data_IF_547365338059
#
_entry.id   IF_547365338059
#
_cell.length_a   1.000
_cell.length_b   1.000
_cell.length_c   1.000
_cell.angle_alpha   90.00
_cell.angle_beta   90.00
_cell.angle_gamma   90.00
#
_symmetry.space_group_name_H-M   'P 1'
#
loop_
_entity.id
_entity.type
_entity.pdbx_description
1 polymer ?
#
# COMPACT_ATOMS: atom_id res chain seq x y z
N UNK A 1 -2.57 -27.32 34.92
CA UNK A 1 -1.26 -27.63 34.80
C UNK A 1 -0.50 -26.83 33.21
N UNK A 2 -0.87 -26.90 32.31
CA UNK A 2 -0.61 -26.95 30.74
C UNK A 2 -0.80 -25.36 30.68
N UNK A 3 -1.24 -24.31 31.39
CA UNK A 3 -1.27 -22.92 31.24
C UNK A 3 -0.28 -21.95 31.51
N UNK A 4 0.64 -22.72 32.33
CA UNK A 4 1.42 -21.15 32.85
C UNK A 4 2.99 -21.35 32.50
N UNK A 5 3.21 -22.23 31.28
CA UNK A 5 4.29 -23.20 30.51
C UNK A 5 4.40 -21.74 29.08
N UNK A 6 2.74 -22.19 28.96
CA UNK A 6 2.57 -21.34 27.02
C UNK A 6 2.46 -20.08 27.36
N UNK A 7 1.95 -19.42 28.26
CA UNK A 7 1.80 -17.91 29.19
C UNK A 7 3.28 -17.14 28.94
N UNK A 8 4.66 -17.86 29.15
CA UNK A 8 5.77 -17.56 29.63
C UNK A 8 7.06 -17.57 27.96
N UNK A 9 6.17 -18.35 27.51
CA UNK A 9 7.09 -18.47 25.74
C UNK A 9 6.31 -18.31 24.43
N UNK A 10 5.06 -17.74 24.94
CA UNK A 10 4.14 -17.27 23.44
C UNK A 10 4.88 -15.56 22.92
N UNK A 11 5.81 -15.60 23.09
CA UNK A 11 7.27 -14.73 21.94
C UNK A 11 7.07 -16.06 21.07
N UNK A 12 7.00 -15.96 19.28
CA UNK A 12 7.61 -16.39 18.45
C UNK A 12 9.38 -16.96 18.88
N UNK A 13 9.78 -17.84 18.93
CA UNK A 13 11.19 -18.41 19.22
C UNK A 13 12.01 -18.11 17.78
N UNK A 14 11.82 -17.89 17.27
CA UNK A 14 11.61 -17.79 15.61
C UNK A 14 11.11 -17.82 14.58
N UNK A 15 10.74 -17.51 12.92
CA UNK A 15 10.19 -17.45 11.95
C UNK A 15 9.85 -19.30 11.51
N UNK A 16 11.38 -19.77 11.71
CA UNK A 16 11.23 -21.64 11.18
C UNK A 16 10.31 -22.06 12.34
N UNK A 17 10.69 -21.54 13.31
CA UNK A 17 9.97 -22.55 14.37
C UNK A 17 9.33 -21.90 15.29
N UNK A 18 7.82 -21.74 14.94
CA UNK A 18 6.91 -21.19 15.55
C UNK A 18 6.03 -21.82 16.57
N UNK A 19 6.44 -23.29 17.28
CA UNK A 19 5.94 -23.74 17.94
C UNK A 19 6.82 -24.38 19.03
N UNK A 20 6.60 -24.19 20.03
CA UNK A 20 8.13 -24.52 20.98
C UNK A 20 8.81 -26.05 21.03
N UNK A 21 9.99 -26.13 21.04
CA UNK A 21 11.21 -26.97 20.88
C UNK A 21 10.24 -28.54 22.01
N UNK A 22 9.05 -28.17 22.94
CA UNK A 22 9.06 -29.36 23.26
C UNK A 22 7.56 -29.03 24.10
N UNK A 23 6.44 -30.07 23.96
CA UNK A 23 5.00 -29.83 24.48
C UNK A 23 5.07 -31.10 25.25
N UNK A 24 4.63 -31.21 26.20
CA UNK A 24 3.93 -32.28 27.67
C UNK A 24 4.97 -33.34 27.45
N UNK A 25 6.31 -32.63 27.44
CA UNK A 25 7.68 -33.54 27.24
C UNK A 25 8.31 -34.55 25.79
N UNK A 26 7.10 -34.22 24.97
CA UNK A 26 7.38 -34.83 23.76
C UNK A 26 8.29 -33.20 22.78
N UNK A 27 9.75 -33.67 22.29
CA UNK A 27 10.25 -33.12 21.39
C UNK A 27 9.83 -32.81 20.01
N UNK A 28 9.73 -31.60 19.85
CA UNK A 28 9.17 -31.52 18.40
C UNK A 28 9.90 -32.65 17.29
N UNK A 29 11.44 -32.22 17.48
CA UNK A 29 12.21 -32.92 16.58
C UNK A 29 12.54 -31.82 15.03
N UNK A 30 12.08 -32.22 13.62
CA UNK A 30 12.08 -30.94 13.08
C UNK A 30 11.19 -29.88 13.23
N UNK A 31 11.20 -28.69 12.11
CA UNK A 31 10.54 -27.61 11.88
C UNK A 31 8.89 -28.21 11.82
N UNK A 32 8.27 -29.59 11.07
CA UNK A 32 7.07 -29.74 11.15
C UNK A 32 7.00 -31.28 12.13
N UNK A 33 7.37 -30.87 13.06
CA UNK A 33 7.35 -31.92 14.45
C UNK A 33 7.13 -33.02 14.09
N UNK A 34 7.45 -34.42 15.29
CA UNK A 34 7.05 -35.47 14.93
C UNK A 34 5.55 -35.64 14.92
N UNK A 35 5.07 -37.20 14.42
CA UNK A 35 3.92 -37.25 14.65
C UNK A 35 3.09 -37.38 16.21
N UNK A 36 3.94 -38.07 16.78
CA UNK A 36 4.00 -37.78 17.93
C UNK A 36 3.56 -36.46 18.88
N UNK A 37 4.40 -35.69 18.32
CA UNK A 37 4.33 -34.25 18.74
C UNK A 37 3.23 -33.80 18.26
N UNK A 38 2.83 -33.57 16.94
CA UNK A 38 1.56 -33.50 16.30
C UNK A 38 0.07 -33.45 16.65
N UNK A 39 0.32 -35.11 16.79
CA UNK A 39 -1.04 -35.52 17.94
C UNK A 39 -1.18 -34.68 19.02
N UNK A 40 -0.31 -34.37 19.70
CA UNK A 40 -0.44 -33.53 21.26
C UNK A 40 -0.43 -32.22 20.92
N UNK A 41 -0.13 -31.92 19.76
CA UNK A 41 -0.28 -30.11 19.65
C UNK A 41 -1.63 -30.49 19.09
N UNK A 42 -2.72 -31.10 18.19
CA UNK A 42 -3.54 -31.17 17.90
C UNK A 42 -4.70 -31.39 18.73
N UNK A 43 -4.08 -32.30 19.70
CA UNK A 43 -5.43 -31.96 21.37
C UNK A 43 -5.03 -30.77 21.87
N UNK A 44 -3.95 -29.89 22.07
CA UNK A 44 -3.90 -29.01 22.48
C UNK A 44 -4.91 -28.05 21.83
N UNK A 45 -4.81 -27.52 20.48
CA UNK A 45 -5.33 -27.10 19.33
C UNK A 45 -7.26 -27.27 19.97
N UNK A 46 -7.60 -29.10 19.42
CA UNK A 46 -8.75 -28.77 19.89
C UNK A 46 -9.44 -28.52 21.41
N UNK A 47 -8.93 -28.47 22.13
CA UNK A 47 -9.10 -27.87 23.66
C UNK A 47 -9.40 -26.85 23.49
N UNK A 48 -8.31 -25.99 23.05
CA UNK A 48 -8.56 -24.24 22.96
C UNK A 48 -10.25 -24.05 22.26
N UNK A 49 -9.67 -24.90 21.03
CA UNK A 49 -11.32 -24.49 19.96
C UNK A 49 -12.53 -24.88 20.88
N UNK A 50 -12.52 -25.93 22.17
CA UNK A 50 -13.66 -26.29 22.31
C UNK A 50 -13.93 -25.43 23.72
N UNK A 51 -12.90 -24.80 23.91
CA UNK A 51 -12.92 -23.57 25.20
C UNK A 51 -13.41 -22.09 24.97
N UNK A 52 -12.90 -22.19 23.40
CA UNK A 52 -13.26 -21.11 22.65
C UNK A 52 -14.98 -20.54 22.44
N UNK A 53 -15.38 -21.79 21.91
CA UNK A 53 -16.44 -21.75 21.41
C UNK A 53 -17.40 -22.28 22.55
N UNK A 54 -17.16 -22.81 23.90
CA UNK A 54 -18.12 -23.07 25.06
C UNK A 54 -18.08 -21.95 25.53
N UNK A 55 -17.24 -20.64 25.78
CA UNK A 55 -17.30 -19.79 26.11
C UNK A 55 -17.64 -18.18 25.01
N UNK A 56 -18.45 -18.63 23.99
CA UNK A 56 -18.37 -17.75 22.94
C UNK A 56 -17.48 -16.71 22.36
N UNK A 57 -16.20 -16.95 22.70
CA UNK A 57 -14.97 -16.51 22.11
C UNK A 57 -14.58 -16.72 20.85
N UNK A 58 -15.05 -17.51 20.06
CA UNK A 58 -14.53 -18.06 18.46
C UNK A 58 -14.37 -16.57 17.99
N UNK A 59 -15.66 -16.01 17.49
CA UNK A 59 -15.55 -14.74 17.02
C UNK A 59 -14.23 -14.17 17.26
N UNK A 60 -14.40 -13.98 18.66
CA UNK A 60 -13.22 -12.78 18.56
C UNK A 60 -11.73 -13.20 18.88
N UNK A 61 -11.02 -14.62 19.13
CA UNK A 61 -10.51 -15.32 19.52
C UNK A 61 -9.64 -15.76 17.77
N UNK A 62 -8.40 -15.25 17.49
CA UNK A 62 -7.45 -15.90 16.48
C UNK A 62 -6.23 -16.38 17.01
N UNK A 63 -5.46 -17.37 16.45
CA UNK A 63 -4.54 -18.27 16.83
C UNK A 63 -3.63 -17.81 15.76
N UNK A 64 -2.06 -16.86 15.84
CA UNK A 64 -1.10 -16.78 15.13
C UNK A 64 -0.31 -17.71 14.80
N UNK A 65 -0.19 -18.52 13.58
CA UNK A 65 -0.11 -19.26 13.36
C UNK A 65 1.99 -19.46 12.87
N UNK A 66 1.76 -18.00 12.22
CA UNK A 66 3.68 -18.12 12.26
C UNK A 66 4.28 -17.09 11.60
N UNK A 67 5.04 -16.23 12.05
CA UNK A 67 5.51 -14.79 11.75
C UNK A 67 6.30 -14.59 10.30
N UNK A 68 5.77 -13.79 9.23
CA UNK A 68 7.01 -13.69 8.67
C UNK A 68 7.60 -14.35 8.09
N UNK A 69 6.86 -15.64 7.25
CA UNK A 69 7.91 -17.03 6.33
C UNK A 69 8.61 -15.81 5.36
N UNK A 70 10.16 -16.38 4.98
CA UNK A 70 10.95 -15.74 4.65
C UNK A 70 11.54 -16.18 3.09
N UNK A 71 10.95 -17.67 2.85
CA UNK A 71 11.19 -18.61 1.81
C UNK A 71 10.09 -20.22 1.82
N UNK A 72 10.96 -20.06 0.20
CA UNK A 72 9.87 -21.85 -0.10
C UNK A 72 9.99 -22.41 1.31
N UNK A 73 10.71 -23.14 2.08
CA UNK A 73 10.76 -23.94 3.29
C UNK A 73 9.77 -23.40 4.81
N UNK A 74 9.99 -22.08 4.60
CA UNK A 74 8.89 -21.45 5.52
C UNK A 74 7.71 -21.25 5.31
N UNK A 75 6.99 -21.08 4.07
CA UNK A 75 6.27 -21.21 3.27
C UNK A 75 5.38 -22.50 3.35
N UNK A 76 5.88 -23.57 3.22
CA UNK A 76 5.44 -25.21 3.32
C UNK A 76 5.80 -25.40 4.56
N UNK A 77 5.83 -24.67 5.41
CA UNK A 77 5.76 -24.84 6.60
C UNK A 77 4.46 -23.83 7.46
N UNK A 78 4.51 -23.13 7.11
CA UNK A 78 3.40 -22.33 7.43
C UNK A 78 1.98 -22.97 6.72
N UNK A 79 1.75 -23.33 5.34
CA UNK A 79 0.82 -24.22 4.97
C UNK A 79 0.61 -25.43 5.77
N UNK A 80 1.76 -26.23 6.24
CA UNK A 80 1.64 -27.32 6.95
C UNK A 80 0.66 -27.17 8.08
N UNK A 81 1.16 -26.22 8.79
CA UNK A 81 0.74 -25.62 9.90
C UNK A 81 -0.97 -25.47 9.78
N UNK A 82 -0.99 -24.23 9.13
CA UNK A 82 -2.41 -24.05 8.95
C UNK A 82 -3.41 -25.28 8.41
N UNK A 83 -3.09 -26.40 8.15
CA UNK A 83 -4.18 -27.96 7.49
C UNK A 83 -4.26 -28.19 8.62
N UNK A 84 -2.96 -28.35 9.39
CA UNK A 84 -3.00 -28.88 10.93
C UNK A 84 -3.79 -28.43 12.02
N UNK A 85 -4.12 -27.02 11.83
CA UNK A 85 -4.74 -25.86 12.76
C UNK A 85 -5.98 -26.42 12.18
N UNK A 86 -6.64 -26.34 10.98
CA UNK A 86 -7.86 -26.34 10.57
C UNK A 86 -8.25 -27.35 10.90
N UNK A 87 -7.51 -28.63 10.93
CA UNK A 87 -7.61 -30.20 10.86
C UNK A 87 -8.47 -30.20 12.35
N UNK A 88 -7.62 -29.69 13.47
CA UNK A 88 -7.65 -29.79 14.95
C UNK A 88 -8.44 -29.03 14.96
N UNK A 89 -8.98 -28.30 14.93
CA UNK A 89 -9.13 -26.50 16.32
C UNK A 89 -10.65 -25.99 14.57
N UNK A 90 -11.35 -26.38 13.92
CA UNK A 90 -12.43 -25.70 12.94
C UNK A 90 -13.04 -24.54 13.15
N UNK A 91 -12.89 -24.06 14.54
CA UNK A 91 -13.89 -22.89 14.55
C UNK A 91 -12.74 -22.15 15.08
N UNK A 92 -11.45 -22.27 15.53
CA UNK A 92 -10.79 -21.43 15.96
C UNK A 92 -10.26 -20.77 14.67
N UNK A 93 -10.28 -19.35 14.40
CA UNK A 93 -9.62 -18.41 13.26
C UNK A 93 -7.81 -18.11 13.34
N UNK A 94 -7.39 -17.98 12.84
CA UNK A 94 -6.19 -18.38 12.62
C UNK A 94 -5.57 -17.10 11.83
N UNK A 95 -4.33 -16.15 11.87
CA UNK A 95 -3.43 -15.18 11.50
C UNK A 95 -2.23 -15.27 10.79
N UNK A 96 -1.67 -14.80 9.91
CA UNK A 96 -0.15 -14.78 9.51
C UNK A 96 0.41 -13.55 9.37
N UNK A 97 1.76 -13.08 10.02
CA UNK A 97 2.18 -11.75 9.39
C UNK A 97 3.00 -12.26 7.80
N UNK A 98 2.01 -11.87 7.17
CA UNK A 98 2.49 -12.38 6.05
C UNK A 98 1.25 -11.25 4.95
N UNK A 99 1.38 -10.81 3.35
CA UNK A 99 0.84 -10.97 2.52
C UNK A 99 0.56 -11.84 1.37
N UNK A 100 -1.27 -11.60 1.37
CA UNK A 100 -1.86 -12.59 0.58
C UNK A 100 -0.76 -13.03 -0.64
N UNK A 101 -0.05 -13.83 -1.02
CA UNK A 101 0.46 -14.63 -2.08
C UNK A 101 0.31 -16.15 -2.61
N UNK A 102 0.58 -16.49 -3.89
CA UNK A 102 0.08 -17.79 -4.24
C UNK A 102 1.39 -18.97 -3.53
N UNK A 103 3.02 -18.53 -3.46
CA UNK A 103 3.52 -19.55 -2.79
C UNK A 103 2.65 -19.90 -1.23
N UNK A 104 2.18 -19.00 -0.44
CA UNK A 104 1.85 -19.74 0.46
C UNK A 104 0.32 -20.05 0.60
N UNK A 105 -0.80 -19.56 -0.07
CA UNK A 105 -1.87 -19.63 -0.35
C UNK A 105 -2.48 -21.42 -1.01
N UNK A 106 -1.46 -21.21 -2.16
CA UNK A 106 -1.24 -22.47 -2.85
C UNK A 106 -0.39 -23.52 -3.07
N UNK A 107 0.17 -23.88 -1.60
CA UNK A 107 0.72 -24.72 -1.22
C UNK A 107 0.39 -26.65 -2.26
N UNK A 108 1.14 -26.71 -3.01
CA UNK A 108 1.07 -28.06 -3.35
C UNK A 108 0.57 -29.15 -2.45
N UNK A 109 1.02 -29.15 -0.74
CA UNK A 109 0.53 -30.18 -0.19
C UNK A 109 -1.59 -30.20 0.18
N UNK A 110 -1.72 -29.19 -0.93
CA UNK A 110 -3.53 -28.76 -0.60
C UNK A 110 -3.47 -27.08 -0.32
N UNK A 111 -4.06 -26.64 -0.73
CA UNK A 111 -4.64 -24.74 -0.31
C UNK A 111 -5.61 -25.47 1.27
N UNK A 112 -4.92 -23.98 2.14
CA UNK A 112 -5.03 -23.81 3.52
C UNK A 112 -5.45 -22.74 3.29
N UNK A 113 -6.57 -22.05 3.44
CA UNK A 113 -7.31 -19.87 4.56
C UNK A 113 -6.93 -20.00 5.56
N UNK A 114 -6.28 -18.82 5.70
CA UNK A 114 -6.12 -18.15 6.94
C UNK A 114 -7.35 -17.13 6.64
N UNK A 115 -7.89 -16.82 8.05
CA UNK A 115 -9.17 -16.18 8.25
C UNK A 115 -9.11 -14.70 8.48
N UNK A 116 -6.81 -14.38 8.76
CA UNK A 116 -6.36 -13.09 8.72
C UNK A 116 -4.94 -12.65 7.67
N UNK A 117 -4.68 -12.31 7.07
CA UNK A 117 -3.61 -11.78 6.29
C UNK A 117 -2.85 -10.71 7.02
N UNK A 118 -2.27 -10.30 7.77
CA UNK A 118 -1.22 -9.31 8.19
C UNK A 118 -0.06 -8.58 7.42
N UNK A 119 -0.58 -8.19 6.36
CA UNK A 119 0.89 -7.78 5.15
C UNK A 119 1.48 -6.58 5.58
N UNK A 120 3.02 -6.18 4.82
CA UNK A 120 3.40 -5.27 5.09
C UNK A 120 2.79 -3.87 4.30
N UNK A 121 2.98 -2.73 4.96
CA UNK A 121 2.27 -1.83 3.90
C UNK A 121 3.09 -2.07 2.17
N UNK A 122 4.64 -2.35 1.76
CA UNK A 122 5.20 -2.12 1.01
C UNK A 122 5.18 -3.09 -0.05
N UNK A 123 4.40 -4.37 0.64
CA UNK A 123 4.30 -5.54 0.44
C UNK A 123 3.07 -5.87 -0.04
N UNK A 124 2.16 -5.16 0.17
CA UNK A 124 0.72 -5.29 -0.27
C UNK A 124 0.40 -5.26 -1.38
N UNK A 125 -0.04 -6.37 -1.85
CA UNK A 125 -0.51 -6.86 -3.33
C UNK A 125 -2.33 -6.50 -3.82
N UNK A 126 -2.56 -5.34 -4.40
CA UNK A 126 -3.89 -5.46 -3.86
C UNK A 126 -5.00 -6.64 -5.03
N UNK A 127 -4.46 -6.62 -5.87
CA UNK A 127 -5.60 -7.34 -6.74
C UNK A 127 -5.29 -9.26 -6.41
N UNK A 128 -4.34 -9.37 -5.85
CA UNK A 128 -4.28 -11.05 -5.16
C UNK A 128 -5.28 -10.73 -3.58
N UNK A 129 -4.51 -10.00 -3.19
CA UNK A 129 -5.58 -9.70 -1.72
C UNK A 129 -6.68 -9.67 -2.00
N UNK A 130 -7.65 -8.73 -2.85
CA UNK A 130 -8.79 -8.72 -3.37
C UNK A 130 -9.85 -10.18 -4.08
N UNK A 131 -8.55 -10.92 -4.28
CA UNK A 131 -9.44 -12.25 -5.18
C UNK A 131 -9.30 -13.43 -3.85
N UNK A 132 -8.33 -13.65 -2.92
CA UNK A 132 -8.27 -13.99 -1.74
C UNK A 132 -9.55 -13.85 -0.68
N UNK A 133 -10.02 -11.89 -0.65
CA UNK A 133 -11.27 -11.66 0.33
C UNK A 133 -12.47 -12.21 -0.63
N UNK A 134 -12.47 -12.30 -2.10
CA UNK A 134 -13.65 -12.51 -2.56
C UNK A 134 -13.72 -13.81 -2.81
N UNK A 135 -13.17 -14.94 -2.99
CA UNK A 135 -12.98 -16.47 -3.25
C UNK A 135 -13.16 -16.73 -1.63
N UNK A 136 -12.48 -16.49 -0.78
CA UNK A 136 -12.48 -17.44 0.43
C UNK A 136 -12.44 -16.29 1.66
N UNK A 137 -13.09 -15.33 1.83
CA UNK A 137 -13.70 -14.61 2.67
C UNK A 137 -13.07 -14.25 3.79
N UNK A 138 -11.30 -14.48 3.29
CA UNK A 138 -10.70 -14.14 4.26
C UNK A 138 -10.12 -12.69 3.98
N UNK A 139 -10.17 -11.75 5.28
CA UNK A 139 -9.20 -11.01 5.94
C UNK A 139 -8.48 -9.98 5.78
N UNK A 140 -7.62 -9.31 5.32
CA UNK A 140 -6.64 -8.25 5.20
C UNK A 140 -6.51 -7.00 6.37
N UNK A 141 -5.46 -7.48 7.29
CA UNK A 141 -5.01 -6.49 7.94
C UNK A 141 -3.79 -5.71 7.17
N UNK A 142 -2.93 -4.48 7.93
CA UNK A 142 -1.64 -4.51 7.60
C UNK A 142 -1.34 -3.61 8.79
N UNK A 143 0.59 -3.63 8.65
CA UNK A 143 1.56 -2.99 9.27
C UNK A 143 2.69 -2.19 8.68
N UNK A 144 3.15 -1.33 9.52
CA UNK A 144 4.33 -0.44 9.06
C UNK A 144 5.38 -0.79 9.93
N UNK A 145 6.54 -0.44 9.01
CA UNK A 145 8.01 -0.95 10.04
C UNK A 145 8.76 0.79 10.16
N UNK A 146 9.56 0.86 11.56
CA UNK A 146 10.02 2.04 11.41
C UNK A 146 10.81 2.60 10.25
N UNK A 147 11.28 1.77 9.50
CA UNK A 147 12.30 1.78 8.14
C UNK A 147 11.98 2.13 7.05
N UNK A 148 10.27 2.27 6.78
CA UNK A 148 9.48 2.41 5.79
C UNK A 148 9.47 3.71 5.58
N UNK A 149 10.11 3.79 4.13
CA UNK A 149 10.42 5.07 3.44
C UNK A 149 9.21 6.01 2.96
N UNK A 150 9.46 6.97 2.71
CA UNK A 150 8.89 7.69 1.47
C UNK A 150 8.44 7.22 0.29
N UNK A 151 7.28 7.19 -0.64
CA UNK A 151 6.04 7.79 -0.06
C UNK A 151 5.35 7.48 0.54
N UNK A 152 5.79 6.13 1.38
CA UNK A 152 4.58 5.06 2.39
C UNK A 152 4.54 6.04 3.64
N UNK A 153 3.23 5.45 3.87
CA UNK A 153 3.00 6.58 5.36
C UNK A 153 3.75 5.51 6.47
N UNK A 154 4.24 6.07 7.81
CA UNK A 154 4.97 5.43 8.77
C UNK A 154 5.07 6.37 10.09
N UNK A 155 3.91 5.50 10.74
CA UNK A 155 2.87 6.02 11.71
C UNK A 155 3.55 6.11 12.99
N UNK A 156 4.82 5.16 13.24
CA UNK A 156 5.14 5.11 14.68
C UNK A 156 6.71 5.73 14.44
N UNK A 157 7.23 6.23 13.16
CA UNK A 157 8.40 7.56 13.58
C UNK A 157 8.22 8.48 14.16
N UNK A 158 9.15 9.13 15.29
CA UNK A 158 8.64 10.09 16.29
C UNK A 158 9.25 11.73 15.38
N UNK A 159 9.58 11.38 14.50
CA UNK A 159 9.97 12.45 13.74
C UNK A 159 8.97 13.11 12.00
N UNK A 160 8.64 11.87 12.29
CA UNK A 160 7.16 12.53 11.12
C UNK A 160 6.26 13.09 11.81
N UNK A 161 5.14 13.43 11.11
CA UNK A 161 4.00 14.44 10.98
C UNK A 161 2.98 13.82 11.50
N UNK A 162 2.18 14.01 12.43
CA UNK A 162 0.68 13.28 12.71
C UNK A 162 0.10 12.49 11.53
N UNK A 163 -0.20 13.22 10.31
CA UNK A 163 -0.68 12.74 9.48
C UNK A 163 -0.75 11.32 8.90
N UNK A 164 0.79 10.85 9.09
CA UNK A 164 1.12 9.49 8.79
C UNK A 164 0.50 8.18 10.33
N UNK A 165 0.40 9.19 10.81
CA UNK A 165 -0.76 8.40 12.02
C UNK A 165 -2.51 8.84 11.43
N UNK A 166 -2.92 9.48 11.07
CA UNK A 166 -4.42 9.73 10.87
C UNK A 166 -4.71 9.33 9.13
N UNK A 167 -3.67 9.03 8.62
CA UNK A 167 -4.20 8.41 7.17
C UNK A 167 -4.32 6.79 7.22
N UNK A 168 -3.73 6.26 8.12
CA UNK A 168 -4.06 5.26 8.12
C UNK A 168 -5.50 3.94 8.13
N UNK A 169 -6.70 4.86 8.51
CA UNK A 169 -8.21 3.93 8.13
C UNK A 169 -8.54 4.57 6.96
N UNK A 170 -8.04 5.46 6.31
CA UNK A 170 -8.30 6.20 4.99
C UNK A 170 -7.51 4.63 4.05
N UNK A 171 -6.29 4.93 3.88
CA UNK A 171 -5.36 3.87 3.14
C UNK A 171 -5.83 2.37 3.35
N UNK A 172 -6.30 2.24 4.83
CA UNK A 172 -7.47 0.90 4.55
C UNK A 172 -8.67 0.49 4.37
N UNK A 173 -9.05 1.99 4.29
CA UNK A 173 -10.38 1.43 2.89
C UNK A 173 -10.03 1.45 1.91
N UNK A 174 -9.04 2.56 1.27
CA UNK A 174 -8.84 2.42 -0.19
C UNK A 174 -8.43 0.78 -0.92
N UNK A 175 -8.12 0.13 0.13
CA UNK A 175 -7.40 -1.42 0.13
C UNK A 175 -8.49 -2.35 0.85
N UNK A 176 -9.85 -2.09 0.61
CA UNK A 176 -10.71 -2.89 1.50
C UNK A 176 -9.69 -3.45 2.91
N UNK A 177 -8.47 -3.40 3.70
CA UNK A 177 -7.83 -3.58 4.80
C UNK A 177 -8.90 -3.55 5.52
N UNK A 178 -8.72 -4.36 6.68
CA UNK A 178 -9.70 -4.26 7.64
C UNK A 178 -9.51 -4.46 8.94
N UNK A 179 -7.84 -3.67 9.35
CA UNK A 179 -7.00 -3.60 10.72
C UNK A 179 -5.85 -3.19 10.01
N UNK A 180 -5.38 -2.30 11.16
CA UNK A 180 -3.64 -2.08 11.25
C UNK A 180 -3.32 -2.97 12.84
N UNK A 181 -1.75 -3.59 12.21
CA UNK A 181 -0.88 -4.02 13.00
C UNK A 181 0.37 -3.29 13.67
N UNK A 182 0.47 -3.40 14.52
CA UNK A 182 2.12 -3.03 15.36
C UNK A 182 2.35 -3.51 16.46
N UNK A 183 3.46 -3.91 16.35
CA UNK A 183 4.01 -5.30 17.51
C UNK A 183 4.42 -4.29 18.94
N UNK A 184 4.54 -2.88 19.04
CA UNK A 184 5.47 -2.42 20.17
C UNK A 184 3.96 -1.43 20.47
N UNK A 185 3.40 -1.57 21.05
CA UNK A 185 2.52 -0.62 21.65
C UNK A 185 2.92 0.70 22.78
N UNK A 186 3.86 0.26 23.18
CA UNK A 186 4.78 1.20 24.18
C UNK A 186 5.41 2.24 22.90
N UNK A 187 5.21 2.49 21.55
CA UNK A 187 5.14 3.41 20.42
C UNK A 187 4.22 4.85 20.77
N UNK A 188 2.97 4.35 21.22
CA UNK A 188 1.92 4.94 21.63
C UNK A 188 1.57 5.60 22.84
N UNK A 189 2.12 4.79 23.84
CA UNK A 189 1.61 4.71 25.05
C UNK A 189 3.13 4.53 26.06
N UNK A 190 3.04 5.64 27.26
CA UNK A 190 3.75 5.03 28.16
C UNK A 190 3.71 4.73 29.81
N UNK A 191 3.31 3.44 29.40
CA UNK A 191 2.68 2.44 30.52
C UNK A 191 1.12 2.85 30.24
N UNK A 192 0.35 3.37 31.28
CA UNK A 192 -1.02 3.36 31.11
C UNK A 192 -1.01 4.93 30.21
N UNK A 193 -0.33 5.60 30.25
CA UNK A 193 -0.91 7.33 29.65
C UNK A 193 -0.41 7.14 28.19
N UNK A 194 -1.26 7.75 27.30
CA UNK A 194 -1.14 8.02 26.25
C UNK A 194 -0.54 9.33 25.96
N UNK A 195 0.83 9.22 24.61
CA UNK A 195 1.29 9.80 23.42
C UNK A 195 0.34 10.66 22.78
N UNK A 196 0.86 11.44 22.35
CA UNK A 196 0.16 12.57 21.32
C UNK A 196 -0.68 11.51 20.03
N UNK A 197 0.67 10.20 19.83
CA UNK A 197 0.33 9.87 18.24
C UNK A 197 -0.70 8.38 19.08
N UNK A 198 -0.89 8.28 20.62
CA UNK A 198 -2.00 7.47 20.50
C UNK A 198 -3.35 8.08 20.32
N UNK A 199 -3.53 9.58 20.64
CA UNK A 199 -4.29 10.48 19.81
C UNK A 199 -5.11 10.62 19.11
N UNK A 200 -3.88 10.73 18.06
CA UNK A 200 -3.75 10.93 16.82
C UNK A 200 -4.78 9.32 16.11
N UNK A 201 -4.06 8.38 16.67
CA UNK A 201 -4.27 7.18 16.65
C UNK A 201 -6.07 6.95 16.92
N UNK A 202 -6.13 7.30 18.07
CA UNK A 202 -7.96 7.17 18.47
C UNK A 202 -8.19 8.59 17.46
N UNK A 203 -8.19 9.18 16.95
CA UNK A 203 -8.64 10.48 16.29
C UNK A 203 -9.29 9.39 14.61
N UNK A 204 -8.05 8.63 13.74
CA UNK A 204 -7.96 7.77 13.52
C UNK A 204 -8.91 6.63 13.07
N UNK A 205 -9.00 6.05 14.29
CA UNK A 205 -10.12 5.10 14.58
C UNK A 205 -11.50 5.57 14.60
N UNK A 206 -11.72 6.95 15.03
CA UNK A 206 -13.32 7.78 14.86
C UNK A 206 -12.97 8.06 13.04
N UNK A 207 -12.26 7.92 12.65
CA UNK A 207 -12.83 8.35 11.02
C UNK A 207 -12.91 7.55 10.20
N UNK A 208 -12.35 6.33 10.68
CA UNK A 208 -13.16 4.92 10.13
C UNK A 208 -14.07 4.34 10.22
N UNK A 209 -14.71 4.89 11.91
CA UNK A 209 -16.21 4.67 12.60
C UNK A 209 -16.82 5.91 11.49
N UNK A 210 -16.59 6.86 11.33
CA UNK A 210 -17.50 7.65 10.25
C UNK A 210 -17.88 6.85 9.10
N UNK A 211 -16.10 7.02 8.53
CA UNK A 211 -16.28 5.65 7.16
C UNK A 211 -17.74 4.59 7.05
N UNK A 212 -17.19 4.21 7.94
CA UNK A 212 -18.44 2.85 8.52
C UNK A 212 -19.98 3.50 8.62
N UNK A 213 -20.45 4.39 9.61
CA UNK A 213 -21.37 4.87 9.22
C UNK A 213 -21.84 5.32 8.36
N UNK A 214 -21.52 6.71 7.78
CA UNK A 214 -21.39 7.06 6.11
C UNK A 214 -21.72 6.12 5.24
N UNK A 215 -21.12 4.98 5.39
CA UNK A 215 -21.06 3.45 4.69
C UNK A 215 -22.21 2.69 4.81
N UNK A 216 -23.25 3.32 5.44
CA UNK A 216 -24.20 2.58 6.16
C UNK A 216 -24.43 1.27 7.15
N UNK A 217 -23.14 1.66 7.73
CA UNK A 217 -22.71 -0.15 8.59
C UNK A 217 -22.43 -0.74 8.21
N UNK A 218 -21.68 -0.65 7.26
CA UNK A 218 -20.82 -1.66 6.05
C UNK A 218 -19.61 -1.91 6.10
N UNK A 219 -19.29 -2.57 6.11
CA UNK A 219 -17.46 -2.31 5.44
C UNK A 219 -16.77 -2.23 4.09
N UNK A 220 -15.71 -1.89 3.96
CA UNK A 220 -15.36 -1.48 2.34
C UNK A 220 -15.39 -3.36 2.01
N UNK A 221 -15.96 -3.51 0.98
CA UNK A 221 -15.38 -4.81 0.07
C UNK A 221 -14.75 -4.94 -1.58
N UNK A 222 -13.50 -6.08 -1.66
CA UNK A 222 -13.42 -5.84 -3.00
C UNK A 222 -14.21 -6.15 -4.02
N UNK A 223 -14.23 -5.43 -5.14
CA UNK A 223 -15.06 -5.55 -6.52
C UNK A 223 -16.33 -4.69 -6.44
N UNK A 224 -16.35 -4.03 -5.54
CA UNK A 224 -17.76 -2.97 -5.70
C UNK A 224 -17.24 -1.71 -5.13
N UNK A 225 -17.82 -0.49 -5.94
CA UNK A 225 -17.39 0.48 -5.14
C UNK A 225 -19.11 1.07 -4.18
N UNK A 226 -17.95 1.57 -3.41
CA UNK A 226 -19.20 1.72 -1.84
C UNK A 226 -19.50 3.45 -1.77
N UNK A 227 -20.26 3.96 -0.94
CA UNK A 227 -20.65 5.42 -1.70
C UNK A 227 -19.61 6.20 -0.75
N UNK A 228 -18.93 5.52 0.18
CA UNK A 228 -17.78 6.82 0.83
C UNK A 228 -16.48 6.62 -0.18
N UNK A 229 -16.31 6.14 -1.02
CA UNK A 229 -15.21 5.88 -2.29
C UNK A 229 -14.45 6.89 -2.52
N UNK A 230 -15.31 8.03 -3.05
CA UNK A 230 -15.20 9.05 -3.77
C UNK A 230 -14.36 9.90 -2.45
N UNK A 231 -14.81 9.69 -1.19
CA UNK A 231 -14.90 10.54 0.16
C UNK A 231 -13.13 9.84 0.16
N UNK A 232 -13.06 8.46 0.58
CA UNK A 232 -11.94 8.31 0.83
C UNK A 232 -10.93 8.29 -0.51
N UNK A 233 -10.94 8.26 -1.56
CA UNK A 233 -9.83 8.28 -2.61
C UNK A 233 -9.79 9.79 -2.79
N UNK A 234 -9.94 10.70 -2.51
CA UNK A 234 -10.15 12.27 -1.76
C UNK A 234 -8.76 12.44 -0.70
N UNK A 235 -8.76 11.71 0.14
CA UNK A 235 -7.93 11.32 1.41
C UNK A 235 -6.80 10.52 1.31
N UNK A 236 -7.10 9.29 0.56
CA UNK A 236 -5.66 8.43 0.58
C UNK A 236 -6.23 7.61 -1.24
N UNK A 237 -5.69 7.80 -1.97
CA UNK A 237 -6.17 6.55 -3.22
C UNK A 237 -5.05 5.99 -3.43
N UNK A 238 -4.05 5.72 -2.99
CA UNK A 238 -3.47 4.75 -2.69
C UNK A 238 -2.97 4.12 -1.24
N UNK A 239 -1.68 3.34 -1.24
CA UNK A 239 -0.64 3.17 -0.26
C UNK A 239 0.14 4.25 0.30
N UNK A 240 0.23 5.41 -0.91
CA UNK A 240 1.34 5.99 -1.39
C UNK A 240 1.22 7.18 -1.43
N UNK A 241 -0.03 7.32 -2.00
CA UNK A 241 -0.48 8.83 -2.72
C UNK A 241 -1.46 9.15 -1.62
N UNK A 242 -1.60 10.24 -0.86
CA UNK A 242 -2.51 10.50 0.06
C UNK A 242 -1.86 12.11 0.81
N UNK A 243 -3.08 12.35 1.44
CA UNK A 243 -2.95 13.91 1.81
C UNK A 243 -2.45 14.08 3.06
N UNK A 244 -1.08 15.37 2.40
CA UNK A 244 -0.45 15.88 3.68
C UNK A 244 -0.82 17.32 4.04
N UNK A 245 -1.76 17.32 4.23
CA UNK A 245 -2.97 18.65 4.20
C UNK A 245 -3.77 18.61 5.85
N UNK A 246 -3.70 18.57 6.66
CA UNK A 246 -4.10 18.59 7.67
C UNK A 246 -5.70 18.88 8.24
N UNK A 247 -5.17 20.65 7.62
CA UNK A 247 -6.60 21.31 7.65
C UNK A 247 -7.43 20.72 7.13
N UNK A 248 -7.30 20.55 5.52
CA UNK A 248 -8.11 20.12 4.89
C UNK A 248 -8.93 18.44 5.20
N UNK A 249 -8.41 17.92 5.99
CA UNK A 249 -8.49 16.23 6.17
C UNK A 249 -9.63 16.80 8.02
N UNK A 250 -8.92 17.91 8.52
CA UNK A 250 -9.83 18.44 9.57
C UNK A 250 -11.40 18.35 9.39
N UNK A 251 -11.33 19.63 8.00
CA UNK A 251 -12.50 19.92 7.49
C UNK A 251 -12.99 19.19 6.76
N UNK A 252 -12.89 18.07 6.22
CA UNK A 252 -13.71 16.38 5.82
C UNK A 252 -13.94 16.27 6.88
N UNK A 253 -13.30 16.20 7.89
CA UNK A 253 -14.39 15.22 9.10
C UNK A 253 -15.09 16.30 9.50
N UNK A 254 -14.96 17.10 9.65
CA UNK A 254 -16.49 18.05 10.09
C UNK A 254 -17.50 17.79 9.04
N UNK A 255 -17.59 17.64 7.80
CA UNK A 255 -18.73 17.38 6.75
C UNK A 255 -18.83 16.07 7.08
N UNK A 256 -18.09 15.21 7.12
CA UNK A 256 -18.34 13.92 7.45
C UNK A 256 -19.34 13.91 9.01
N UNK A 257 -19.20 14.96 9.87
CA UNK A 257 -20.15 15.25 11.23
C UNK A 257 -21.61 15.70 10.59
N UNK A 258 -21.45 16.56 9.43
CA UNK A 258 -22.90 16.66 9.12
C UNK A 258 -23.93 16.50 8.16
N UNK A 259 -22.90 15.10 7.44
CA UNK A 259 -23.27 14.38 6.65
C UNK A 259 -24.13 13.17 7.68
N UNK A 260 -23.24 12.71 8.46
CA UNK A 260 -23.83 11.73 9.20
C UNK A 260 -25.24 12.08 10.73
N UNK A 261 -25.04 13.36 10.97
CA UNK A 261 -26.26 13.88 11.77
C UNK A 261 -27.01 14.26 10.89
N UNK A 262 -27.40 14.49 9.25
CA UNK A 262 -28.20 15.16 8.20
C UNK A 262 -28.62 16.10 8.48
N UNK A 263 -27.12 17.00 8.18
CA UNK A 263 -27.22 18.78 7.81
C UNK A 263 -26.69 18.97 6.88
N UNK A 264 -26.25 17.71 6.00
CA UNK A 264 -25.55 17.57 4.71
C UNK A 264 -26.00 16.52 4.06
N UNK A 265 -26.84 16.52 2.88
CA UNK A 265 -26.95 15.16 2.19
C UNK A 265 -26.61 14.57 1.02
N UNK A 266 -24.80 15.42 1.33
CA UNK A 266 -24.19 14.89 0.67
C UNK A 266 -23.04 13.93 0.85
N UNK A 267 -22.16 13.31 0.54
CA UNK A 267 -21.02 12.62 0.93
C UNK A 267 -19.58 13.62 0.86
N UNK A 268 -19.20 14.34 1.91
CA UNK A 268 -18.09 15.25 1.26
C UNK A 268 -17.22 14.68 0.79
N UNK A 269 -15.91 15.39 0.03
CA UNK A 269 -14.70 14.83 -0.28
C UNK A 269 -13.47 15.98 0.21
N UNK A 270 -12.75 15.53 0.44
CA UNK A 270 -11.58 16.17 0.51
C UNK A 270 -11.34 17.32 -0.42
N UNK A 271 -11.43 18.82 0.09
CA UNK A 271 -11.27 19.90 -1.19
C UNK A 271 -10.58 20.68 -0.41
N UNK A 272 -8.94 20.94 -1.08
CA UNK A 272 -8.15 22.24 -0.52
C UNK A 272 -7.47 23.10 -1.97
N UNK A 273 -7.68 24.07 -1.81
CA UNK A 273 -7.03 24.98 -2.92
C UNK A 273 -5.68 25.43 -2.27
N UNK A 274 -4.74 24.71 -2.63
CA UNK A 274 -3.32 24.52 -1.52
C UNK A 274 -2.33 25.95 -2.64
N UNK A 275 -3.14 26.71 -2.99
CA UNK A 275 -2.42 28.07 -3.43
C UNK A 275 -1.64 27.43 -4.98
N UNK A 276 -1.64 26.49 -5.88
CA UNK A 276 -1.50 26.03 -6.75
C UNK A 276 -1.35 26.62 -8.10
N UNK A 277 -0.77 25.59 -8.82
CA UNK A 277 -1.34 26.59 -10.71
C UNK A 277 -2.21 26.84 -11.10
N UNK A 278 -2.62 27.76 -11.16
CA UNK A 278 -4.17 28.52 -11.50
C UNK A 278 -4.49 27.19 -12.68
N UNK A 279 -5.90 26.60 -12.78
CA UNK A 279 -6.88 25.86 -13.57
C UNK A 279 -6.34 26.07 -15.11
N UNK A 280 -5.02 25.87 -16.03
CA UNK A 280 -4.46 26.21 -17.53
C UNK A 280 -3.65 24.42 -17.65
N UNK A 281 -3.45 24.43 -19.45
CA UNK A 281 -3.00 23.66 -19.70
C UNK A 281 -1.65 23.50 -19.05
N UNK A 282 -0.60 22.39 -18.72
CA UNK A 282 0.54 22.45 -18.68
C UNK A 282 1.45 21.14 -18.98
N UNK A 283 2.89 20.84 -19.40
CA UNK A 283 3.50 20.10 -19.87
C UNK A 283 4.57 19.96 -19.58
N UNK A 284 4.73 18.80 -18.53
CA UNK A 284 5.98 18.40 -17.80
C UNK A 284 6.60 17.29 -18.80
N UNK A 285 8.00 18.06 -18.77
CA UNK A 285 9.31 17.30 -19.26
C UNK A 285 9.89 16.75 -18.46
N UNK A 286 10.14 15.01 -18.25
CA UNK A 286 10.94 14.80 -16.76
C UNK A 286 11.91 14.55 -17.42
N UNK A 287 13.34 15.47 -17.07
CA UNK A 287 14.43 15.00 -17.88
C UNK A 287 15.90 15.36 -16.47
N UNK A 288 16.88 15.24 -16.56
CA UNK A 288 17.76 16.05 -16.12
C UNK A 288 17.58 18.18 -16.21
N UNK A 289 17.38 18.56 -15.53
CA UNK A 289 17.23 20.25 -15.59
C UNK A 289 18.48 20.60 -15.88
N UNK A 290 19.71 20.63 -15.88
CA UNK A 290 20.83 21.02 -16.82
C UNK A 290 21.15 19.81 -17.73
N UNK A 291 20.43 18.73 -18.38
CA UNK A 291 21.01 18.42 -19.35
C UNK A 291 20.24 18.13 -20.91
N UNK A 292 20.05 17.33 -22.03
CA UNK A 292 19.55 17.43 -23.00
C UNK A 292 17.81 17.21 -22.89
N UNK A 293 17.02 17.78 -23.29
CA UNK A 293 17.06 18.88 -24.28
C UNK A 293 17.20 20.07 -23.87
N UNK A 294 18.69 20.51 -24.15
CA UNK A 294 18.99 22.14 -23.46
C UNK A 294 18.43 23.14 -23.62
N UNK A 295 17.21 23.34 -24.64
CA UNK A 295 15.99 24.82 -24.08
C UNK A 295 16.03 24.99 -23.38
N UNK A 296 15.68 26.35 -23.05
CA UNK A 296 14.38 26.71 -22.28
C UNK A 296 14.25 27.98 -22.44
N UNK A 297 13.29 28.16 -22.73
CA UNK A 297 11.68 27.13 -22.44
C UNK A 297 11.73 25.96 -23.37
N UNK A 298 11.84 24.72 -23.37
CA UNK A 298 11.66 24.31 -23.98
C UNK A 298 10.58 24.02 -24.76
N UNK A 299 10.26 24.32 -26.14
CA UNK A 299 8.63 24.68 -27.01
C UNK A 299 9.06 23.64 -28.05
N UNK A 300 7.81 22.89 -28.15
CA UNK A 300 7.73 21.65 -29.12
C UNK A 300 6.42 21.22 -29.37
N UNK A 301 5.99 20.99 -30.11
CA UNK A 301 4.56 21.11 -30.60
C UNK A 301 3.50 22.29 -30.12
N UNK A 302 4.02 23.55 -30.59
CA UNK A 302 3.25 24.59 -30.06
C UNK A 302 3.04 24.68 -28.31
N UNK A 303 3.79 23.89 -27.59
CA UNK A 303 3.78 23.56 -26.00
C UNK A 303 4.57 24.20 -25.28
N UNK A 304 4.62 24.99 -24.40
CA UNK A 304 6.25 25.02 -23.74
C UNK A 304 5.56 24.50 -22.46
N UNK A 305 6.80 23.56 -22.50
CA UNK A 305 7.25 22.39 -21.82
C UNK A 305 7.95 23.12 -20.60
N UNK A 306 7.37 22.65 -18.92
CA UNK A 306 8.05 22.74 -18.08
C UNK A 306 9.19 21.68 -17.71
N UNK A 307 10.81 21.79 -17.70
CA UNK A 307 11.23 21.27 -17.07
C UNK A 307 11.34 20.49 -16.01
N UNK A 308 11.16 18.76 -15.37
CA UNK A 308 11.42 18.13 -14.29
C UNK A 308 12.19 17.41 -14.18
N UNK A 309 13.28 18.02 -12.94
CA UNK A 309 13.97 16.89 -12.43
C UNK A 309 13.20 16.08 -11.54
N UNK A 310 14.52 15.15 -10.58
CA UNK A 310 14.09 14.23 -9.50
C UNK A 310 14.72 15.10 -8.33
N UNK A 311 13.44 16.23 -8.14
CA UNK A 311 13.56 16.61 -6.54
C UNK A 311 12.83 16.53 -5.76
N UNK A 312 12.58 17.02 -4.43
CA UNK A 312 11.96 16.66 -3.24
C UNK A 312 10.61 17.85 -3.84
N UNK A 313 9.60 17.54 -2.90
CA UNK A 313 8.86 18.72 -2.98
C UNK A 313 9.27 19.76 -2.41
N UNK A 314 9.15 21.21 -3.77
CA UNK A 314 9.16 22.36 -3.46
C UNK A 314 7.84 23.20 -3.60
N UNK A 315 7.65 23.92 -2.11
CA UNK A 315 6.38 24.45 -1.71
C UNK A 315 6.34 25.84 -2.71
N UNK A 316 7.24 26.52 -3.29
CA UNK A 316 7.45 27.86 -3.74
C UNK A 316 7.33 27.46 -5.31
N UNK A 317 7.70 26.21 -5.96
CA UNK A 317 7.65 25.80 -7.20
C UNK A 317 6.39 25.10 -7.78
N UNK A 318 5.57 24.15 -6.28
CA UNK A 318 4.58 23.54 -6.21
C UNK A 318 4.47 21.99 -6.91
N UNK A 319 5.73 21.32 -6.81
CA UNK A 319 5.57 20.05 -7.32
C UNK A 319 7.12 19.67 -6.74
N UNK A 320 7.07 18.67 -6.42
CA UNK A 320 8.27 17.36 -6.36
C UNK A 320 7.82 16.03 -6.22
N UNK A 321 9.03 15.12 -6.08
CA UNK A 321 8.82 13.98 -5.92
C UNK A 321 8.64 13.44 -4.08
N UNK A 322 8.23 12.49 -3.83
CA UNK A 322 8.22 11.53 -2.65
C UNK A 322 8.76 9.90 -2.91
N UNK A 323 9.65 9.45 -2.31
CA UNK A 323 10.67 8.28 -2.33
C UNK A 323 11.75 7.89 -1.39
N UNK A 324 11.80 6.95 -1.28
CA UNK A 324 13.19 6.44 -0.87
C UNK A 324 14.60 6.91 -1.06
N UNK A 325 14.93 7.23 -2.53
CA UNK A 325 16.00 7.70 -3.17
C UNK A 325 16.22 9.39 -3.45
N UNK A 326 14.98 10.20 -3.13
CA UNK A 326 14.72 11.39 -3.80
C UNK A 326 16.43 11.98 -3.19
N UNK A 327 16.66 12.81 -4.40
CA UNK A 327 18.15 13.57 -4.16
C UNK A 327 19.76 12.38 -4.19
N UNK A 328 19.12 10.89 -4.34
CA UNK A 328 20.18 10.37 -4.51
C UNK A 328 20.89 10.33 -6.02
N UNK A 329 21.58 11.00 -6.22
CA UNK A 329 22.29 10.98 -7.79
C UNK A 329 22.87 9.83 -8.25
N UNK A 330 23.32 9.12 -7.05
CA UNK A 330 23.69 7.68 -7.88
C UNK A 330 22.27 6.22 -8.27
N UNK A 331 21.27 7.00 -7.99
CA UNK A 331 20.11 5.42 -8.36
C UNK A 331 18.89 6.63 -8.45
N UNK A 332 18.31 8.18 -8.44
CA UNK A 332 17.26 9.15 -9.05
C UNK A 332 18.20 9.23 -10.81
N UNK A 333 18.26 8.63 -11.61
CA UNK A 333 18.95 8.82 -12.62
C UNK A 333 17.86 9.51 -13.73
N UNK A 334 18.43 10.31 -15.06
CA UNK A 334 18.45 10.46 -15.48
C UNK A 334 19.18 10.35 -17.00
N UNK A 335 18.02 10.14 -18.15
CA UNK A 335 18.47 9.61 -19.50
C UNK A 335 17.62 10.58 -20.92
N UNK A 336 18.65 10.54 -21.99
CA UNK A 336 18.36 11.08 -23.03
C UNK A 336 18.30 9.69 -24.18
N UNK A 337 17.63 9.69 -24.92
CA UNK A 337 17.80 8.61 -26.47
C UNK A 337 18.15 9.73 -27.61
N UNK A 338 19.42 9.98 -27.76
CA UNK A 338 20.09 10.97 -28.36
C UNK A 338 19.81 10.14 -29.73
N UNK A 339 18.95 10.63 -31.24
CA UNK A 339 18.63 9.89 -32.45
C UNK A 339 17.73 9.13 -32.12
N UNK A 340 17.34 8.38 -31.37
CA UNK A 340 15.99 8.08 -31.83
C UNK A 340 15.22 8.92 -32.37
N UNK A 341 14.35 8.39 -33.15
CA UNK A 341 13.30 8.88 -34.18
C UNK A 341 11.90 9.60 -33.63
N UNK A 342 12.04 10.31 -32.40
CA UNK A 342 11.13 10.43 -31.30
C UNK A 342 10.97 12.09 -31.14
N UNK A 343 10.34 12.86 -30.30
CA UNK A 343 10.19 14.42 -29.87
C UNK A 343 11.08 14.16 -28.80
N UNK A 344 11.40 15.15 -28.66
CA UNK A 344 12.63 15.83 -27.45
C UNK A 344 11.73 15.14 -26.11
N UNK A 345 10.80 15.20 -25.89
CA UNK A 345 10.05 15.18 -24.71
C UNK A 345 9.47 13.35 -24.45
N UNK A 346 9.53 13.31 -25.60
CA UNK A 346 9.39 11.20 -25.65
C UNK A 346 10.85 10.60 -25.53
N UNK A 347 12.11 11.19 -25.90
CA UNK A 347 13.69 10.85 -25.32
C UNK A 347 14.29 11.03 -24.42
N UNK A 348 14.11 12.08 -23.48
CA UNK A 348 13.76 12.25 -22.10
C UNK A 348 13.59 11.49 -21.59
N UNK A 349 13.95 11.27 -20.24
CA UNK A 349 13.57 10.28 -19.03
C UNK A 349 13.81 10.49 -17.97
N UNK A 350 13.38 10.14 -16.57
CA UNK A 350 13.37 9.90 -15.43
C UNK A 350 13.55 8.16 -14.63
N UNK A 351 14.08 7.73 -13.86
CA UNK A 351 14.13 6.70 -13.30
C UNK A 351 14.48 6.18 -11.91
N UNK A 352 13.80 5.57 -10.76
CA UNK A 352 14.76 5.19 -10.04
C UNK A 352 15.66 3.70 -10.42
N UNK A 353 16.98 3.83 -10.35
CA UNK A 353 17.83 2.77 -10.38
C UNK A 353 17.32 1.33 -9.84
N UNK A 354 16.59 1.27 -8.88
CA UNK A 354 15.98 0.18 -7.91
C UNK A 354 14.36 0.05 -8.27
N UNK A 355 14.14 0.72 -8.88
CA UNK A 355 12.77 0.30 -9.02
C UNK A 355 11.73 0.68 -8.62
N UNK A 356 11.66 1.77 -6.88
CA UNK A 356 10.97 1.81 -6.10
C UNK A 356 9.68 2.48 -7.08
N UNK A 357 8.85 2.36 -5.85
CA UNK A 357 7.40 3.30 -5.55
C UNK A 357 7.70 4.84 -5.19
N UNK A 358 7.53 5.25 -6.31
CA UNK A 358 7.79 7.08 -6.16
C UNK A 358 6.18 7.65 -6.48
N UNK A 359 5.86 8.71 -5.58
CA UNK A 359 4.70 10.03 -6.03
C UNK A 359 5.47 10.78 -6.56
N UNK A 360 5.28 11.31 -7.85
CA UNK A 360 5.17 13.02 -7.78
C UNK A 360 3.98 13.96 -7.61
N UNK A 361 3.81 14.71 -7.11
CA UNK A 361 2.77 15.48 -7.39
C UNK A 361 2.95 16.86 -8.03
N UNK A 362 1.93 17.89 -8.63
CA UNK A 362 1.95 19.00 -8.79
C UNK A 362 0.54 19.49 -8.40
N UNK A 363 0.91 20.59 -7.51
CA UNK A 363 -0.08 21.68 -6.87
C UNK A 363 -0.72 22.12 -8.20
N UNK A 364 -2.12 21.90 -8.27
CA UNK A 364 -2.99 22.62 -9.54
C UNK A 364 -4.57 22.90 -8.90
N UNK A 365 -4.90 24.02 -8.89
CA UNK A 365 -6.46 24.11 -8.83
C UNK A 365 -7.05 23.21 -9.50
N UNK A 366 -8.63 22.80 -8.42
CA UNK A 366 -8.92 22.06 -8.35
C UNK A 366 -10.19 21.66 -9.58
N UNK A 367 -9.96 20.91 -10.26
CA UNK A 367 -10.81 20.53 -11.36
C UNK A 367 -10.90 19.49 -12.33
N UNK A 368 -11.44 19.05 -13.25
CA UNK A 368 -11.15 17.83 -13.97
C UNK A 368 -10.66 18.23 -14.91
N UNK A 369 -9.32 17.08 -15.34
CA UNK A 369 -8.08 17.02 -16.07
C UNK A 369 -8.24 15.77 -16.90
N UNK A 370 -7.52 15.89 -18.20
CA UNK A 370 -7.36 15.03 -19.07
C UNK A 370 -5.86 15.20 -18.64
N UNK A 371 -5.43 13.71 -18.20
CA UNK A 371 -3.85 13.46 -18.34
C UNK A 371 -3.29 12.79 -19.33
N UNK A 372 -2.48 12.87 -19.98
CA UNK A 372 -1.88 12.30 -21.04
C UNK A 372 -0.58 12.06 -20.40
N UNK A 373 0.31 10.86 -20.32
CA UNK A 373 1.47 10.41 -19.69
C UNK A 373 2.01 9.31 -20.51
N UNK A 374 3.12 9.60 -20.71
CA UNK A 374 4.25 8.89 -21.18
C UNK A 374 5.49 8.27 -20.60
N UNK A 375 5.79 6.62 -20.63
CA UNK A 375 6.89 6.15 -20.19
C UNK A 375 7.34 4.87 -21.18
N UNK A 376 8.50 4.59 -21.19
CA UNK A 376 9.47 3.81 -21.73
C UNK A 376 10.58 4.44 -22.32
N UNK A 377 11.41 4.13 -23.45
CA UNK A 377 12.59 4.65 -24.32
C UNK A 377 12.36 4.47 -25.39
N UNK A 378 12.41 5.36 -26.66
CA UNK A 378 12.37 5.52 -27.59
C UNK A 378 13.26 4.67 -28.30
N UNK A 379 15.02 4.43 -27.89
CA UNK A 379 15.79 3.70 -27.95
C UNK A 379 15.71 2.26 -28.23
N UNK A 380 15.03 1.86 -27.17
CA UNK A 380 14.97 0.39 -27.04
C UNK A 380 13.74 -0.64 -25.79
N UNK A 381 12.93 -0.96 -26.19
CA UNK A 381 12.12 -2.03 -25.03
C UNK A 381 12.67 -2.93 -24.04
N UNK A 382 12.03 -2.71 -23.44
CA UNK A 382 11.59 -3.38 -21.99
C UNK A 382 10.64 -4.75 -21.70
N UNK A 383 11.28 -6.12 -22.31
CA UNK A 383 10.31 -7.08 -22.15
C UNK A 383 9.99 -7.82 -20.78
N UNK A 384 11.26 -7.66 -19.87
CA UNK A 384 11.19 -7.79 -18.40
C UNK A 384 11.16 -7.13 -17.05
N UNK A 385 10.95 -5.88 -17.69
CA UNK A 385 11.29 -4.98 -16.69
C UNK A 385 10.10 -4.09 -17.41
N UNK A 386 8.37 -4.68 -16.89
CA UNK A 386 7.18 -3.57 -17.22
C UNK A 386 7.31 -2.62 -16.36
N UNK A 387 6.34 -1.38 -16.96
CA UNK A 387 6.10 -0.10 -16.41
C UNK A 387 5.24 0.03 -15.86
N UNK A 388 5.12 0.65 -14.71
CA UNK A 388 3.51 0.47 -13.80
C UNK A 388 3.28 2.44 -13.55
N UNK A 389 2.39 3.27 -13.92
CA UNK A 389 1.77 4.30 -13.89
C UNK A 389 0.41 4.48 -13.01
N UNK A 390 0.40 5.31 -12.16
CA UNK A 390 -1.24 5.67 -11.71
C UNK A 390 -1.24 7.01 -11.70
N UNK A 391 -2.52 7.65 -12.14
CA UNK A 391 -2.41 8.96 -12.07
C UNK A 391 -3.89 9.12 -11.43
N UNK A 392 -3.77 9.95 -10.35
CA UNK A 392 -5.01 10.22 -9.31
C UNK A 392 -5.50 9.23 -9.33
N UNK A 393 -5.38 8.10 -8.52
CA UNK A 393 -5.59 6.49 -7.73
C UNK A 393 -6.14 5.93 -9.45
N UNK A 394 -5.79 6.15 -10.64
CA UNK A 394 -6.28 5.63 -12.11
C UNK A 394 -5.11 4.82 -12.51
N UNK A 395 -5.27 3.44 -12.22
CA UNK A 395 -3.97 2.64 -12.91
C UNK A 395 -4.22 2.87 -14.98
N UNK A 396 -3.16 3.70 -14.85
CA UNK A 396 -2.98 3.77 -16.59
C UNK A 396 -2.33 2.91 -17.11
N UNK A 397 -0.98 2.54 -16.31
CA UNK A 397 -0.21 1.67 -17.29
C UNK A 397 -0.11 0.46 -15.81
N UNK A 398 -0.55 -1.13 -16.34
CA UNK A 398 -0.56 -1.96 -15.72
C UNK A 398 0.68 -3.08 -15.70
N UNK A 399 1.77 -2.93 -15.17
CA UNK A 399 2.66 -3.99 -15.17
C UNK A 399 3.08 -4.61 -16.93
N UNK A 400 2.86 -3.11 -17.69
CA UNK A 400 2.98 -3.31 -18.86
C UNK A 400 4.62 -3.41 -19.58
N UNK A 401 4.94 -4.43 -20.23
CA UNK A 401 6.43 -4.34 -20.89
C UNK A 401 6.01 -3.53 -21.89
N UNK A 402 7.69 -3.16 -22.43
CA UNK A 402 7.42 -2.68 -23.95
C UNK A 402 8.40 -3.85 -25.14
N UNK A 403 8.33 -3.45 -26.32
CA UNK A 403 9.10 -4.12 -27.28
C UNK A 403 10.02 -3.22 -28.23
N UNK A 404 10.91 -3.66 -28.86
CA UNK A 404 11.60 -2.55 -29.50
C UNK A 404 10.97 -2.37 -30.88
N UNK A 405 9.68 -2.64 -31.56
CA UNK A 405 8.66 -2.57 -31.75
C UNK A 405 7.55 -1.43 -31.76
N UNK A 406 7.79 -1.71 -30.20
CA UNK A 406 6.73 -0.55 -29.40
C UNK A 406 7.22 -0.29 -28.03
N UNK A 407 8.43 0.78 -28.40
CA UNK A 407 9.42 0.65 -27.09
C UNK A 407 8.94 2.19 -25.70
N UNK A 408 7.72 2.44 -26.47
CA UNK A 408 7.18 3.03 -25.28
C UNK A 408 5.88 3.07 -25.24
N UNK A 409 5.08 3.65 -24.63
CA UNK A 409 3.58 3.45 -23.99
C UNK A 409 3.08 5.06 -23.66
N UNK A 410 2.28 5.16 -24.57
CA UNK A 410 1.15 6.60 -23.86
C UNK A 410 -0.06 6.00 -23.41
N UNK A 411 -0.61 6.83 -22.70
CA UNK A 411 -2.07 6.68 -22.37
C UNK A 411 -2.65 8.04 -21.30
N UNK A 412 -3.98 8.30 -21.47
CA UNK A 412 -4.69 9.25 -21.17
C UNK A 412 -5.99 8.82 -20.43
N UNK A 413 -6.35 9.26 -19.32
CA UNK A 413 -7.01 9.24 -18.47
C UNK A 413 -7.61 10.57 -18.09
N UNK A 414 -8.89 10.70 -17.38
CA UNK A 414 -9.75 11.94 -17.23
C UNK A 414 -9.45 11.66 -15.58
N UNK A 415 -8.94 12.73 -14.97
CA UNK A 415 -9.38 12.45 -13.83
C UNK A 415 -9.96 13.82 -13.01
N UNK A 416 -10.45 13.86 -11.34
CA UNK A 416 -10.79 15.00 -10.85
C UNK A 416 -9.47 15.26 -9.55
N UNK A 417 -9.01 16.31 -9.86
CA UNK A 417 -8.10 16.62 -8.45
C UNK A 417 -9.22 17.65 -8.05
N UNK A 418 -9.27 17.06 -6.34
CA UNK A 418 -10.21 17.91 -5.47
C UNK A 418 -9.17 18.35 -4.33
N UNK A 419 -8.20 17.57 -4.07
CA UNK A 419 -7.46 18.55 -3.15
C UNK A 419 -5.83 19.62 -3.50
N UNK A 420 -6.16 19.95 -5.00
CA UNK A 420 -5.52 21.03 -5.25
C UNK A 420 -3.90 20.53 -5.57
N UNK A 421 -3.48 18.59 -5.90
CA UNK A 421 -2.69 18.28 -5.97
C UNK A 421 -2.74 17.38 -7.19
N UNK A 422 -2.66 16.96 -8.50
CA UNK A 422 -2.45 16.25 -8.99
C UNK A 422 -1.34 15.05 -8.69
N UNK A 423 -1.23 13.46 -8.22
CA UNK A 423 -0.53 12.77 -8.30
C UNK A 423 -0.35 11.53 -9.09
N UNK A 424 0.91 11.55 -9.55
CA UNK A 424 1.46 10.18 -10.33
C UNK A 424 2.16 9.39 -9.42
N UNK A 425 1.91 8.37 -9.36
CA UNK A 425 2.57 7.10 -9.42
C UNK A 425 3.42 6.22 -10.00
N UNK A 426 4.35 5.85 -9.92
CA UNK A 426 5.34 5.29 -10.64
C UNK A 426 6.41 4.53 -10.34
N UNK A 427 6.33 3.08 -10.80
CA UNK A 427 7.85 2.51 -10.12
C UNK A 427 6.96 1.04 -9.32
N UNK A 428 7.23 0.36 -8.26
CA UNK A 428 7.16 -0.74 -7.38
C UNK A 428 7.31 -2.01 -8.11
N UNK A 429 6.74 -3.22 -7.43
CA UNK A 429 6.86 -4.19 -7.74
C UNK A 429 6.06 -4.89 -8.94
N UNK A 430 6.59 -6.18 -9.62
CA UNK A 430 5.81 -6.29 -10.99
C UNK A 430 5.78 -7.99 -10.22
N UNK A 431 4.29 -7.62 -10.11
CA UNK A 431 3.29 -8.90 -10.21
C UNK A 431 3.62 -10.52 -11.11
N UNK A 432 3.82 -9.44 -12.72
CA UNK A 432 4.49 -10.64 -13.26
C UNK A 432 5.99 -11.23 -13.18
N UNK A 433 6.87 -10.49 -13.26
CA UNK A 433 8.32 -10.50 -12.84
C UNK A 433 8.92 -10.96 -11.05
N UNK A 434 8.37 -10.38 -10.42
CA UNK A 434 8.47 -10.41 -9.05
C UNK A 434 9.52 -9.97 -8.63
N UNK A 435 10.30 -8.58 -9.43
CA UNK A 435 11.27 -7.88 -9.26
C UNK A 435 10.65 -6.11 -9.35
N UNK A 436 11.08 -5.40 -9.14
CA UNK A 436 11.40 -3.90 -9.21
C UNK A 436 11.18 -3.49 -10.33
N UNK A 437 10.22 -2.78 -11.33
CA UNK A 437 9.71 -2.30 -12.35
C UNK A 437 10.28 -1.08 -12.51
N UNK A 438 10.91 -0.60 -13.50
CA UNK A 438 12.05 0.42 -14.24
C UNK A 438 11.31 1.14 -14.80
N UNK A 439 10.25 2.19 -14.27
CA UNK A 439 9.51 2.78 -14.89
C UNK A 439 10.17 4.20 -15.35
N UNK A 440 10.35 4.04 -16.67
CA UNK A 440 11.09 5.44 -17.14
C UNK A 440 9.97 6.23 -17.62
N UNK A 441 9.38 7.13 -16.52
CA UNK A 441 8.75 8.28 -17.07
C UNK A 441 8.94 9.75 -17.87
N UNK A 442 8.79 9.90 -18.86
CA UNK A 442 9.00 10.93 -19.97
C UNK A 442 8.79 12.55 -20.09
N UNK A 443 7.62 12.19 -20.39
CA UNK A 443 6.02 13.21 -19.50
C UNK A 443 5.01 13.71 -19.58
N UNK A 444 4.61 14.26 -18.61
CA UNK A 444 3.08 14.75 -18.88
C UNK A 444 2.24 15.95 -19.47
N UNK A 445 1.45 15.81 -19.98
CA UNK A 445 0.24 16.60 -20.32
C UNK A 445 -0.78 16.80 -19.51
N UNK A 446 -1.29 18.04 -19.11
CA UNK A 446 -2.37 18.29 -18.27
C UNK A 446 -2.88 19.29 -18.54
N UNK A 447 -4.13 18.75 -19.53
CA UNK A 447 -5.27 19.99 -19.66
C UNK A 447 -6.74 19.75 -19.52
N UNK A 448 -7.22 21.05 -19.03
CA UNK A 448 -8.51 21.04 -18.53
C UNK A 448 -9.39 20.96 -19.08
N UNK A 449 -10.32 19.98 -19.05
CA UNK A 449 -11.81 19.81 -19.69
C UNK A 449 -13.07 19.63 -19.19
#
# INVERSE_FOLDING_TARGET
MISRELARRGSFVDNSTPRPQTLCGIDRGDHYGTDAYNAEWSQWLAALDGYLVSNGYDEKAYYYVQNEPQNDADHALAAHLCRLTKAAAPNLRIAISEEPKPEIAEDPGGACGYDIWIAHTRAYEQAYAWSRQQEHGEDVWYYSLDQDPDPYFNPTSVDRDGMHVRVIPWAAWSHRIRGWAYYDGNRFFDGPNPGVRAELLREAVEDYEYLWLANGGAHPTPGGDGPVDATVASVASSMTSWTRNADSLMTLRHELGLYLEGSRDTLPVLEADDGGHPKAAYYLNFQDPAGEPTADPLELGGKTWLKVGWGPWDEAAGMGWYGEFIDDPGIALYGFDAGAGADDVERSYVYDDYGRDNLFEFAIAPGTYRVTAGVGRPAKGYPNDPYNLTIEGVVAVDDEPTTDGAPTIVRTVEVDVLDGRLSLEVGGKSAITGNYSYTFLAFVEIEPI
#
